data_IF_427857776285
#
_entry.id   IF_427857776285
#
_cell.length_a   1.000
_cell.length_b   1.000
_cell.length_c   1.000
_cell.angle_alpha   90.00
_cell.angle_beta   90.00
_cell.angle_gamma   90.00
#
_symmetry.space_group_name_H-M   'P 1'
#
loop_
_entity.id
_entity.type
_entity.pdbx_description
1 polymer ?
#
# COMPACT_ATOMS: atom_id res chain seq x y z
N UNK A 1 -9.04 3.73 1.73
CA UNK A 1 -8.21 5.00 1.80
C UNK A 1 -6.96 4.50 1.80
N UNK A 2 -5.75 5.33 1.26
CA UNK A 2 -4.16 5.22 0.82
C UNK A 2 -3.63 4.30 1.71
N UNK A 3 -2.72 3.52 1.32
CA UNK A 3 -1.53 3.28 2.85
C UNK A 3 -1.27 3.91 3.73
N UNK A 4 -0.67 4.92 3.94
CA UNK A 4 -0.19 5.54 5.12
C UNK A 4 -1.53 6.31 5.40
N UNK A 5 -2.67 6.72 5.25
CA UNK A 5 -3.22 7.31 5.56
C UNK A 5 -4.06 5.93 6.63
N UNK A 6 -4.47 5.09 5.96
CA UNK A 6 -4.84 3.74 6.71
C UNK A 6 -4.07 3.35 8.30
N UNK A 7 -2.60 3.34 7.88
CA UNK A 7 -1.67 3.51 9.27
C UNK A 7 -1.59 4.22 9.88
N UNK A 8 -2.47 5.31 9.89
CA UNK A 8 -2.48 6.55 10.79
C UNK A 8 -3.60 6.40 11.43
N UNK A 9 -4.99 6.05 11.07
CA UNK A 9 -5.83 6.10 11.43
C UNK A 9 -6.39 4.81 12.21
N UNK A 10 -5.81 3.24 11.52
CA UNK A 10 -6.54 2.05 12.21
C UNK A 10 -5.04 1.87 13.27
N UNK A 11 -4.09 2.25 12.84
CA UNK A 11 -2.81 1.88 14.26
C UNK A 11 -2.63 2.70 15.18
N UNK A 12 -3.05 3.67 14.69
CA UNK A 12 -2.93 5.26 15.80
C UNK A 12 -3.46 5.83 16.76
N UNK A 13 -5.12 5.81 15.45
CA UNK A 13 -6.09 6.42 16.16
C UNK A 13 -7.08 5.46 16.97
N UNK A 14 -7.16 4.83 16.28
CA UNK A 14 -8.11 3.69 16.55
C UNK A 14 -8.20 3.14 18.24
N UNK A 15 -6.95 3.02 18.22
CA UNK A 15 -5.71 2.05 19.65
C UNK A 15 -6.06 3.45 21.24
N UNK A 16 -6.07 4.39 20.81
CA UNK A 16 -5.62 5.95 21.77
C UNK A 16 -6.69 5.48 23.50
N UNK A 17 -7.48 4.47 23.62
CA UNK A 17 -7.82 4.50 24.66
C UNK A 17 -7.50 4.15 26.13
N UNK A 18 -5.81 4.12 26.06
CA UNK A 18 -4.91 3.71 26.85
C UNK A 18 -3.31 4.23 27.31
N UNK A 19 -3.08 4.32 25.78
CA UNK A 19 -1.54 4.91 25.98
C UNK A 19 -1.20 6.31 25.01
N UNK A 20 -0.51 6.62 26.26
CA UNK A 20 0.35 8.25 25.28
C UNK A 20 0.76 7.66 24.01
N UNK A 21 0.45 8.67 23.43
CA UNK A 21 0.59 9.10 21.74
C UNK A 21 1.80 8.47 21.36
N UNK A 22 1.33 7.27 20.52
CA UNK A 22 2.08 6.05 20.03
C UNK A 22 2.46 6.45 18.18
N UNK A 23 1.53 7.37 18.06
CA UNK A 23 1.66 8.03 16.52
C UNK A 23 3.28 8.57 16.46
N UNK A 24 3.99 8.31 15.52
CA UNK A 24 5.19 8.82 14.72
C UNK A 24 5.26 8.92 13.53
N UNK A 25 5.91 10.36 13.48
CA UNK A 25 5.48 10.60 11.82
C UNK A 25 6.13 9.91 10.94
N UNK A 26 5.28 9.52 9.99
CA UNK A 26 5.99 8.36 9.00
C UNK A 26 5.98 8.69 7.72
N UNK A 27 7.25 8.20 6.65
CA UNK A 27 7.38 8.69 5.30
C UNK A 27 6.44 7.56 4.81
N UNK A 28 6.13 7.47 3.44
CA UNK A 28 5.42 6.05 2.91
C UNK A 28 6.88 5.07 2.89
N UNK A 29 6.63 3.74 2.83
CA UNK A 29 7.29 2.36 2.52
C UNK A 29 6.66 1.41 2.15
N UNK A 30 7.68 0.28 1.61
CA UNK A 30 6.81 -0.56 1.06
C UNK A 30 6.19 -1.04 2.04
N UNK A 31 6.70 -1.31 3.77
CA UNK A 31 5.90 -1.76 4.21
C UNK A 31 4.66 -1.63 4.67
N UNK A 32 4.02 -0.40 4.54
CA UNK A 32 2.70 -0.39 5.02
C UNK A 32 1.91 -0.38 3.93
N UNK A 33 1.93 -1.06 2.22
CA UNK A 33 1.12 -1.98 1.62
C UNK A 33 0.38 -2.97 2.50
N UNK A 34 -0.69 -3.75 1.59
CA UNK A 34 -1.19 -4.32 1.87
C UNK A 34 -0.12 -6.01 1.03
N UNK A 35 0.20 -6.96 1.75
CA UNK A 35 0.85 -7.67 0.98
C UNK A 35 0.03 -8.32 -0.43
N UNK A 36 1.86 -8.04 -1.21
CA UNK A 36 1.22 -9.01 -2.93
C UNK A 36 1.48 -9.81 -2.66
N UNK A 37 1.18 -10.52 -3.69
CA UNK A 37 1.75 -11.76 -3.99
C UNK A 37 3.66 -11.82 -5.38
N UNK A 38 4.08 -12.64 -4.96
CA UNK A 38 5.71 -12.49 -5.49
C UNK A 38 5.60 -13.37 -6.70
N UNK A 39 6.09 -12.36 -7.64
CA UNK A 39 6.02 -12.62 -8.95
C UNK A 39 6.74 -13.86 -9.29
N UNK A 40 6.72 -14.81 -10.13
CA UNK A 40 7.21 -15.68 -10.76
C UNK A 40 7.96 -15.21 -12.36
N UNK A 41 8.69 -16.26 -12.45
CA UNK A 41 9.15 -16.21 -13.97
C UNK A 41 8.54 -16.34 -14.88
N UNK A 42 8.46 -16.15 -15.87
CA UNK A 42 7.90 -17.09 -17.47
C UNK A 42 7.84 -18.29 -17.12
N UNK A 43 8.55 -19.32 -16.70
CA UNK A 43 8.41 -20.48 -16.65
C UNK A 43 7.83 -21.04 -15.23
N UNK A 44 7.65 -19.88 -14.62
CA UNK A 44 6.49 -20.05 -13.73
C UNK A 44 7.48 -20.22 -11.89
N UNK A 45 8.88 -20.51 -12.10
CA UNK A 45 10.05 -20.34 -11.07
C UNK A 45 10.19 -19.49 -10.33
N UNK A 46 10.19 -19.78 -9.06
CA UNK A 46 10.53 -18.56 -8.24
C UNK A 46 11.48 -17.74 -8.38
N UNK A 47 11.57 -16.24 -8.56
CA UNK A 47 12.47 -15.29 -8.59
C UNK A 47 13.51 -15.56 -7.72
N UNK A 48 14.70 -15.19 -7.16
CA UNK A 48 15.74 -15.27 -6.32
C UNK A 48 16.94 -14.18 -6.00
N UNK A 49 17.18 -13.72 -4.90
CA UNK A 49 17.98 -13.05 -4.72
C UNK A 49 17.59 -11.95 -4.85
N UNK A 50 18.59 -10.46 -5.18
CA UNK A 50 17.90 -8.82 -5.28
C UNK A 50 16.93 -9.18 -5.96
N UNK A 51 16.58 -10.04 -7.29
CA UNK A 51 15.52 -9.74 -8.62
C UNK A 51 14.42 -10.31 -8.05
N UNK A 52 14.25 -10.77 -6.89
CA UNK A 52 13.11 -11.03 -5.90
C UNK A 52 12.64 -9.52 -5.42
N UNK A 53 13.43 -9.07 -4.75
CA UNK A 53 13.17 -7.43 -4.02
C UNK A 53 12.76 -6.65 -5.15
N UNK A 54 13.27 -6.37 -6.41
CA UNK A 54 13.10 -5.67 -7.21
C UNK A 54 11.82 -5.98 -7.73
N UNK A 55 11.49 -7.28 -8.03
CA UNK A 55 9.88 -8.33 -8.39
C UNK A 55 9.00 -7.59 -7.27
N UNK A 56 9.58 -7.66 -6.49
CA UNK A 56 8.03 -7.57 -5.52
C UNK A 56 7.97 -6.08 -5.14
N UNK A 57 8.66 -5.19 -5.75
CA UNK A 57 8.34 -3.98 -5.13
C UNK A 57 7.75 -3.11 -6.87
N UNK A 58 8.04 -3.18 -7.34
CA UNK A 58 7.49 -3.81 -9.21
C UNK A 58 5.91 -3.76 -8.91
N UNK A 59 5.59 -4.99 -8.33
CA UNK A 59 4.30 -5.83 -8.08
C UNK A 59 3.56 -4.78 -7.01
N UNK A 60 4.38 -4.37 -5.91
CA UNK A 60 3.58 -3.54 -5.33
C UNK A 60 3.07 -2.05 -5.76
N UNK A 61 3.96 -1.85 -6.96
CA UNK A 61 3.59 -0.19 -7.10
C UNK A 61 3.24 -0.49 -8.61
N UNK A 62 2.92 -1.06 -9.41
CA UNK A 62 1.95 -1.51 -10.45
C UNK A 62 0.43 -1.95 -9.77
N UNK A 63 0.21 -2.64 -8.57
CA UNK A 63 -1.08 -2.31 -7.84
C UNK A 63 -1.51 -1.02 -7.73
N UNK A 64 -0.36 -0.38 -6.94
CA UNK A 64 -0.59 0.83 -6.22
C UNK A 64 -1.39 1.85 -7.31
N UNK A 65 -0.85 2.04 -8.78
CA UNK A 65 -0.97 2.74 -10.13
C UNK A 65 -2.34 2.48 -10.25
N UNK A 66 -2.60 0.92 -10.31
CA UNK A 66 -3.97 0.68 -10.75
C UNK A 66 -5.03 1.16 -9.83
N UNK A 67 -4.80 0.91 -8.72
CA UNK A 67 -5.81 1.24 -7.31
C UNK A 67 -6.10 3.00 -7.47
N UNK A 68 -4.83 3.27 -7.62
CA UNK A 68 -4.96 4.92 -8.00
C UNK A 68 -5.76 5.67 -8.63
N UNK A 69 -5.71 4.90 -10.20
CA UNK A 69 -5.77 5.19 -11.31
C UNK A 69 -7.93 4.92 -11.36
N UNK A 70 -8.24 3.90 -10.79
CA UNK A 70 -9.51 3.26 -10.24
C UNK A 70 -9.96 4.64 -9.20
N UNK A 71 -9.01 5.07 -8.36
CA UNK A 71 -9.77 6.23 -7.34
C UNK A 71 -9.98 7.36 -8.15
N UNK A 72 -8.94 7.78 -9.18
CA UNK A 72 -9.17 8.97 -9.80
C UNK A 72 -10.40 8.77 -11.09
N UNK A 73 -10.64 7.72 -11.36
CA UNK A 73 -11.70 7.20 -12.89
C UNK A 73 -12.99 7.65 -12.00
N UNK A 74 -13.02 7.02 -10.43
CA UNK A 74 -14.77 6.58 -10.05
C UNK A 74 -14.59 8.28 -9.06
N UNK A 75 -13.86 9.00 -9.06
CA UNK A 75 -13.90 10.77 -8.96
C UNK A 75 -14.62 11.39 -9.80
N UNK A 76 -15.01 11.04 -10.56
CA UNK A 76 -15.73 11.75 -12.09
C UNK A 76 -17.06 11.83 -11.71
N UNK A 77 -18.28 11.64 -10.61
CA UNK A 77 -19.40 11.47 -9.78
C UNK A 77 -19.93 12.19 -8.77
N UNK A 78 -19.52 13.11 -8.44
CA UNK A 78 -20.15 14.11 -7.63
C UNK A 78 -19.02 15.45 -7.93
N UNK A 79 -19.63 16.56 -8.86
CA UNK A 79 -19.75 17.20 -8.90
C UNK A 79 -21.30 17.67 -9.03
N UNK A 80 -22.25 18.02 -8.30
CA UNK A 80 -23.40 18.41 -7.37
C UNK A 80 -23.59 18.31 -6.37
N UNK A 81 -23.58 19.43 -5.33
CA UNK A 81 -24.41 20.33 -4.79
C UNK A 81 -23.94 21.62 -4.35
#
# INVERSE_FOLDING_TARGET
HGALINHITGGHIETTENATRSFQPMNVNFGLFPPVETPKTIDGKRIRGKEKSVARKRAYSARALADFGNWLSGQSAIAAE
#
